data_IF_849002917561
#
_entry.id   IF_849002917561
#
_cell.length_a   1.000
_cell.length_b   1.000
_cell.length_c   1.000
_cell.angle_alpha   90.00
_cell.angle_beta   90.00
_cell.angle_gamma   90.00
#
_symmetry.space_group_name_H-M   'P 1'
#
loop_
_entity.id
_entity.type
_entity.pdbx_description
1 polymer ?
#
# COMPACT_ATOMS: atom_id res chain seq x y z
N UNK A 1 9.82 -1.94 2.81
CA UNK A 1 8.34 -2.61 3.30
C UNK A 1 7.71 -2.76 1.94
N UNK A 2 6.88 -2.09 1.17
CA UNK A 2 6.08 -2.23 0.51
C UNK A 2 6.42 -3.20 -0.67
N UNK A 3 7.96 -2.94 -1.54
CA UNK A 3 8.53 -3.46 -2.41
C UNK A 3 8.47 -4.59 -2.19
N UNK A 4 9.54 -5.50 -1.28
CA UNK A 4 9.23 -6.94 -0.45
C UNK A 4 7.82 -7.36 -0.28
N UNK A 5 7.17 -6.75 0.36
CA UNK A 5 5.62 -7.52 0.60
C UNK A 5 5.15 -7.78 -0.88
N UNK A 6 5.28 -7.01 -1.82
CA UNK A 6 4.61 -6.85 -3.06
C UNK A 6 5.58 -8.40 -4.09
N UNK A 7 6.40 -8.08 -3.65
CA UNK A 7 7.70 -9.30 -4.46
C UNK A 7 6.93 -10.46 -4.05
N UNK A 8 6.76 -10.72 -2.81
CA UNK A 8 6.62 -11.86 -2.13
C UNK A 8 4.83 -12.00 -2.34
N UNK A 9 3.75 -11.45 -2.37
CA UNK A 9 2.94 -11.23 -3.08
C UNK A 9 2.21 -11.78 -4.37
N UNK A 10 2.87 -11.31 -5.47
CA UNK A 10 3.11 -11.74 -6.85
C UNK A 10 3.77 -13.26 -6.97
N UNK A 11 4.58 -13.57 -6.14
CA UNK A 11 4.98 -15.28 -6.40
C UNK A 11 3.85 -16.24 -5.27
N UNK A 12 3.40 -16.19 -4.36
CA UNK A 12 2.41 -16.38 -3.64
C UNK A 12 1.06 -16.26 -4.07
N UNK A 13 0.46 -15.67 -4.71
CA UNK A 13 -0.63 -15.21 -4.93
C UNK A 13 -1.11 -15.67 -6.43
N UNK A 14 -2.03 -16.89 -6.39
CA UNK A 14 -1.86 -17.78 -8.16
C UNK A 14 -2.35 -16.44 -8.61
N UNK A 15 -1.82 -16.74 -10.08
CA UNK A 15 -2.14 -16.11 -11.36
C UNK A 15 -2.17 -14.36 -11.03
N UNK A 16 -0.73 -13.85 -10.67
CA UNK A 16 -0.44 -12.70 -10.69
C UNK A 16 0.44 -12.56 -11.63
N UNK A 17 1.14 -11.87 -12.43
CA UNK A 17 2.11 -11.64 -12.88
C UNK A 17 3.32 -11.69 -12.07
N UNK A 18 4.51 -12.36 -12.29
CA UNK A 18 6.01 -11.91 -11.45
C UNK A 18 6.55 -10.61 -12.10
N UNK A 19 5.92 -9.66 -11.07
CA UNK A 19 6.86 -8.36 -11.38
C UNK A 19 7.25 -7.60 -9.92
N UNK A 20 8.56 -7.06 -10.53
CA UNK A 20 8.85 -6.39 -9.55
C UNK A 20 8.46 -4.60 -9.88
N UNK A 21 8.18 -3.89 -8.59
CA UNK A 21 8.31 -2.32 -8.16
C UNK A 21 9.63 -2.07 -8.76
N UNK A 22 9.63 -1.15 -9.89
CA UNK A 22 11.12 -0.61 -10.07
C UNK A 22 11.10 0.95 -9.35
N UNK A 23 9.73 1.74 -9.50
CA UNK A 23 9.87 3.09 -9.05
C UNK A 23 8.99 3.64 -8.62
N UNK A 24 8.30 4.79 -7.65
CA UNK A 24 7.70 4.98 -7.00
C UNK A 24 7.72 6.68 -7.80
N UNK A 25 6.29 7.15 -8.67
CA UNK A 25 6.22 8.32 -8.93
C UNK A 25 5.19 9.03 -8.62
N UNK A 26 4.63 10.12 -8.85
CA UNK A 26 3.51 10.71 -8.22
C UNK A 26 2.91 10.56 -6.95
N UNK A 27 3.62 10.99 -5.75
CA UNK A 27 3.40 10.44 -4.79
C UNK A 27 2.70 11.87 -3.99
N UNK A 28 1.37 11.38 -3.35
CA UNK A 28 0.90 12.44 -2.77
C UNK A 28 -0.23 11.95 -1.55
N UNK A 29 -0.35 12.79 -0.50
CA UNK A 29 -1.33 12.46 0.57
C UNK A 29 -2.58 13.19 0.19
N UNK A 30 -3.80 12.44 0.11
CA UNK A 30 -4.84 13.00 0.21
C UNK A 30 -5.88 12.81 1.32
N UNK A 31 -5.52 12.10 2.62
CA UNK A 31 -6.06 12.39 3.80
C UNK A 31 -4.83 12.17 4.77
N UNK A 32 -5.28 13.06 5.93
CA UNK A 32 -4.38 12.93 7.43
C UNK A 32 -5.32 12.90 8.21
N UNK A 33 -5.32 11.76 9.42
CA UNK A 33 -6.16 12.16 10.79
C UNK A 33 -5.28 11.80 11.28
N UNK A 34 -5.19 13.14 12.44
CA UNK A 34 -3.95 12.70 13.37
C UNK A 34 -4.63 12.24 14.27
N UNK A 35 -3.61 11.43 15.28
CA UNK A 35 -3.71 10.57 16.50
C UNK A 35 -4.81 11.92 17.79
N UNK A 36 -5.69 11.24 18.40
CA UNK A 36 -6.66 11.80 19.30
C UNK A 36 -6.41 11.31 20.50
N UNK A 37 -7.05 11.96 21.74
CA UNK A 37 -7.27 10.70 22.98
C UNK A 37 -8.48 9.64 22.22
N UNK A 38 -9.88 10.29 21.32
CA UNK A 38 -10.25 8.93 21.06
C UNK A 38 -9.85 7.71 20.25
N UNK A 39 -8.67 8.11 19.39
CA UNK A 39 -8.20 7.56 18.13
C UNK A 39 -6.88 8.09 17.98
N UNK A 40 -6.38 6.77 19.20
CA UNK A 40 -4.56 7.35 19.70
C UNK A 40 -3.94 6.88 18.57
N UNK A 41 -4.68 6.22 16.74
CA UNK A 41 -3.36 5.75 16.28
C UNK A 41 -3.42 6.89 15.35
N UNK A 42 -2.24 7.72 14.63
CA UNK A 42 -2.49 8.71 13.47
C UNK A 42 -2.21 8.12 11.76
N UNK A 43 -3.54 8.33 11.24
CA UNK A 43 -3.63 7.50 9.95
C UNK A 43 -3.40 8.51 8.87
N UNK A 44 -2.44 8.64 8.12
CA UNK A 44 -2.02 9.05 6.81
C UNK A 44 -2.42 8.05 5.55
N UNK A 45 -3.07 8.91 4.52
CA UNK A 45 -3.69 8.15 3.18
C UNK A 45 -2.99 8.61 2.75
N UNK A 46 -2.35 7.86 1.07
CA UNK A 46 -1.60 8.39 0.45
C UNK A 46 -1.57 7.48 -1.26
N UNK A 47 -1.60 8.14 -2.32
CA UNK A 47 -1.83 7.76 -3.37
C UNK A 47 -0.25 7.93 -3.97
N UNK A 48 0.13 6.71 -5.03
CA UNK A 48 1.19 7.06 -6.12
C UNK A 48 1.01 6.32 -7.29
N UNK A 49 2.21 6.30 -8.22
CA UNK A 49 2.03 5.81 -9.17
C UNK A 49 3.27 4.82 -9.03
N UNK A 50 3.08 3.26 -9.12
CA UNK A 50 4.22 2.50 -9.44
C UNK A 50 4.84 2.13 -10.97
N UNK A 51 5.89 2.30 -10.94
CA UNK A 51 6.55 1.49 -12.08
C UNK A 51 6.87 0.42 -12.05
N UNK A 52 6.53 -0.53 -12.86
CA UNK A 52 6.31 -2.45 -12.77
C UNK A 52 7.80 -2.69 -14.04
N UNK A 53 8.55 -3.68 -13.47
CA UNK A 53 9.24 -4.61 -14.10
C UNK A 53 9.21 -4.85 -15.47
N UNK A 54 7.97 -5.06 -15.87
CA UNK A 54 7.06 -5.28 -17.25
C UNK A 54 6.89 -3.96 -17.52
N UNK A 55 7.38 -3.07 -17.47
CA UNK A 55 7.16 -1.92 -18.03
C UNK A 55 6.24 -0.77 -18.47
N UNK A 56 5.09 -1.26 -17.53
CA UNK A 56 3.40 -0.99 -16.91
C UNK A 56 3.66 0.23 -15.35
N UNK A 57 2.95 0.95 -15.63
CA UNK A 57 2.66 1.70 -14.62
C UNK A 57 1.17 1.18 -14.26
N UNK A 58 1.31 1.67 -12.65
CA UNK A 58 0.19 1.39 -12.16
C UNK A 58 -0.31 2.06 -10.99
N UNK A 59 -1.48 2.07 -10.21
CA UNK A 59 -1.36 3.21 -9.48
C UNK A 59 -1.13 2.45 -8.03
N UNK A 60 -0.81 2.72 -6.80
CA UNK A 60 -0.31 2.23 -5.48
C UNK A 60 -1.81 3.43 -4.47
N UNK A 61 -2.36 2.90 -3.48
CA UNK A 61 -2.89 3.13 -2.34
C UNK A 61 -2.08 2.63 -1.33
N UNK A 62 -1.62 3.46 -0.18
CA UNK A 62 -1.43 2.87 1.00
C UNK A 62 -1.00 3.80 2.24
N UNK A 63 -1.69 3.37 3.15
CA UNK A 63 -1.71 3.83 4.72
C UNK A 63 -0.45 3.50 4.92
N UNK A 64 -0.49 4.75 6.04
CA UNK A 64 0.35 4.58 7.40
C UNK A 64 -0.41 5.12 8.79
N UNK A 65 0.07 3.74 9.68
CA UNK A 65 -0.48 4.01 10.54
C UNK A 65 0.72 3.94 11.46
N UNK A 66 0.38 5.31 12.65
CA UNK A 66 2.15 5.61 13.56
C UNK A 66 1.67 4.54 14.50
N UNK A 67 2.88 4.62 14.85
CA UNK A 67 3.41 3.53 16.56
C UNK A 67 2.87 2.18 16.28
N UNK A 68 1.78 1.88 15.21
CA UNK A 68 1.43 0.31 14.92
C UNK A 68 2.52 -0.64 14.18
N UNK A 69 3.84 -0.15 14.30
CA UNK A 69 4.89 -0.87 13.99
C UNK A 69 4.68 -2.63 15.06
N UNK A 70 5.74 -3.52 14.78
CA UNK A 70 6.38 -4.29 15.48
C UNK A 70 6.04 -3.94 17.07
N UNK A 71 5.88 -4.71 17.79
CA UNK A 71 6.14 -4.21 19.59
C UNK A 71 5.72 -3.00 19.57
N UNK A 72 4.80 -2.25 18.97
CA UNK A 72 4.77 -0.84 19.06
C UNK A 72 6.09 0.36 18.67
N UNK A 73 7.00 -0.44 18.20
CA UNK A 73 8.04 0.27 17.43
C UNK A 73 7.81 0.84 16.23
N UNK A 74 8.17 1.76 15.63
CA UNK A 74 7.99 2.48 13.88
C UNK A 74 6.51 2.36 13.86
N UNK A 75 6.56 2.78 12.07
CA UNK A 75 4.71 2.70 11.42
C UNK A 75 4.33 1.35 10.92
N UNK A 76 3.28 0.89 10.95
CA UNK A 76 2.36 -0.06 10.34
C UNK A 76 2.38 0.54 8.24
N UNK A 77 2.75 -0.19 7.61
CA UNK A 77 2.33 0.62 6.19
C UNK A 77 1.15 -0.83 5.73
N UNK A 78 0.07 -0.60 5.31
CA UNK A 78 -0.94 -1.43 4.37
C UNK A 78 -0.96 -0.84 2.92
N UNK A 79 -1.10 -1.56 2.04
CA UNK A 79 -1.10 -0.88 0.95
C UNK A 79 -1.77 -2.01 -0.40
N UNK A 80 -2.20 -1.45 -1.33
CA UNK A 80 -3.11 -2.33 -2.20
C UNK A 80 -2.32 -1.31 -4.05
N UNK A 81 -1.50 -2.44 -5.04
CA UNK A 81 -1.48 -2.05 -6.16
C UNK A 81 -2.72 -2.45 -7.25
N UNK A 82 -2.94 -1.32 -7.52
CA UNK A 82 -4.49 -1.61 -8.50
C UNK A 82 -4.32 -2.58 -9.46
N UNK A 83 -5.06 -3.48 -9.65
CA UNK A 83 -5.17 -5.08 -10.55
C UNK A 83 -4.12 -6.44 -9.94
N UNK A 84 -3.72 -5.50 -8.63
CA UNK A 84 -3.04 -7.00 -7.99
C UNK A 84 -3.63 -7.41 -6.39
N UNK A 85 -4.83 -6.36 -6.15
CA UNK A 85 -5.70 -7.40 -5.55
C UNK A 85 -6.77 -8.28 -5.53
N UNK A 86 -6.42 -9.63 -5.64
CA UNK A 86 -7.18 -10.44 -6.17
C UNK A 86 -8.05 -11.10 -5.59
N UNK A 87 -8.33 -11.37 -4.18
CA UNK A 87 -9.23 -11.38 -3.24
C UNK A 87 -9.71 -10.28 -3.09
N UNK A 88 -9.64 -8.91 -3.33
CA UNK A 88 -10.61 -7.87 -3.39
C UNK A 88 -10.40 -7.35 -1.37
N UNK A 89 -9.53 -8.32 -0.92
CA UNK A 89 -8.93 -7.34 0.48
C UNK A 89 -9.01 -5.68 1.04
N UNK A 90 -8.94 -5.28 -0.29
CA UNK A 90 -9.01 -3.70 -0.17
C UNK A 90 -10.03 -2.94 -0.87
N UNK A 91 -11.28 -4.31 -1.24
CA UNK A 91 -12.44 -3.59 -2.29
C UNK A 91 -11.95 -3.59 -3.76
N UNK A 92 -12.90 -3.49 -4.40
CA UNK A 92 -12.67 -2.83 -5.78
C UNK A 92 -11.94 -1.77 -6.00
N UNK A 93 -10.97 -1.33 -6.88
CA UNK A 93 -9.93 -0.25 -6.81
C UNK A 93 -9.54 -0.23 -5.48
N UNK A 94 -8.95 -0.67 -4.78
CA UNK A 94 -8.41 -0.27 -3.41
C UNK A 94 -8.83 0.67 -2.53
N UNK A 95 -10.67 0.70 -2.66
CA UNK A 95 -11.38 1.55 -1.97
C UNK A 95 -10.86 1.77 -0.33
N UNK A 96 -10.24 1.09 0.64
CA UNK A 96 -10.35 0.63 1.67
C UNK A 96 -8.91 1.92 1.97
N UNK A 97 -7.91 1.81 0.93
CA UNK A 97 -6.93 2.13 1.07
C UNK A 97 -7.05 3.75 0.39
N UNK A 98 -7.94 4.33 -0.13
CA UNK A 98 -8.34 5.29 -0.87
C UNK A 98 -9.27 6.49 -0.07
#
# INVERSE_FOLDING_TARGET
KITNRFAYQVRHVPHLPDVAITDFSRIHQHRYLPASEEWPIGRRYCGATVSLSDGRARTIWYLIEEGQGFASIGDNVEFCVSGFDRWMVYNGRCRVLR
#
